data_IF_837399276382
#
_entry.id   IF_837399276382
#
_cell.length_a   1.000
_cell.length_b   1.000
_cell.length_c   1.000
_cell.angle_alpha   90.00
_cell.angle_beta   90.00
_cell.angle_gamma   90.00
#
_symmetry.space_group_name_H-M   'P 1'
#
loop_
_entity.id
_entity.type
_entity.pdbx_description
1 polymer ?
#
# COMPACT_ATOMS: atom_id res chain seq x y z
N UNK A 1 -7.79 -6.70 8.41
CA UNK A 1 -6.85 -5.41 8.44
C UNK A 1 -6.22 -5.56 7.24
N UNK A 2 -5.98 -4.04 6.51
CA UNK A 2 -5.76 -3.81 4.68
C UNK A 2 -4.11 -3.20 4.69
N UNK A 3 -3.61 -3.48 4.12
CA UNK A 3 -2.17 -2.62 3.85
C UNK A 3 -1.97 -2.03 2.44
N UNK A 4 -1.32 -0.90 2.27
CA UNK A 4 -1.44 0.05 0.78
C UNK A 4 -0.24 -0.42 0.38
N UNK A 5 0.43 -0.67 -0.49
CA UNK A 5 1.76 -0.15 -1.81
C UNK A 5 1.81 1.35 -2.15
N UNK A 6 2.78 1.97 -2.24
CA UNK A 6 3.41 2.97 -2.79
C UNK A 6 2.21 3.86 -3.93
N UNK A 7 2.18 2.43 -5.07
CA UNK A 7 1.12 3.28 -5.92
C UNK A 7 0.22 3.71 -5.22
N UNK A 8 -0.82 3.18 -4.79
CA UNK A 8 -2.13 3.74 -3.90
C UNK A 8 -1.73 5.08 -3.65
N UNK A 9 -1.08 5.35 -2.93
CA UNK A 9 -0.28 7.13 -2.16
C UNK A 9 -0.17 7.41 -3.28
N UNK A 10 0.89 7.36 -4.28
CA UNK A 10 0.70 8.12 -4.85
C UNK A 10 -0.05 8.45 -6.19
N UNK A 11 -0.86 7.81 -6.67
CA UNK A 11 -2.33 8.21 -7.53
C UNK A 11 -3.22 8.59 -6.75
N UNK A 12 -3.57 8.57 -5.44
CA UNK A 12 -4.24 9.42 -4.45
C UNK A 12 -3.77 11.25 -4.69
N UNK A 13 -2.45 11.11 -4.79
CA UNK A 13 -1.80 12.46 -5.21
C UNK A 13 -1.75 13.10 -6.45
N UNK A 14 -2.35 12.53 -7.67
CA UNK A 14 -1.97 12.40 -9.05
C UNK A 14 -3.53 12.58 -9.70
N UNK A 15 -4.25 14.12 -9.88
CA UNK A 15 -5.05 14.28 -10.10
C UNK A 15 -5.40 13.72 -11.62
N UNK A 16 -3.97 14.36 -12.55
CA UNK A 16 -4.33 13.65 -13.59
C UNK A 16 -3.78 12.32 -14.73
N UNK A 17 -3.84 11.21 -13.42
CA UNK A 17 -3.31 10.31 -13.94
C UNK A 17 -4.19 10.08 -15.12
N UNK A 18 -3.36 9.61 -16.40
CA UNK A 18 -4.36 8.98 -17.35
C UNK A 18 -4.77 7.56 -17.55
N UNK A 19 -5.25 7.24 -16.40
CA UNK A 19 -5.45 5.83 -16.47
C UNK A 19 -7.06 5.95 -15.21
N UNK A 20 -6.90 7.00 -14.93
CA UNK A 20 -8.42 8.01 -13.74
C UNK A 20 -8.15 7.03 -12.27
N UNK A 21 -7.10 6.62 -12.24
CA UNK A 21 -6.87 5.72 -10.81
C UNK A 21 -6.80 6.74 -9.69
N UNK A 22 -7.11 8.31 -9.86
CA UNK A 22 -6.73 8.90 -8.59
C UNK A 22 -8.16 8.87 -7.64
N UNK A 23 -9.22 9.07 -8.25
CA UNK A 23 -10.32 9.18 -7.76
C UNK A 23 -10.45 8.01 -6.84
N UNK A 24 -10.07 6.85 -7.50
CA UNK A 24 -10.33 5.02 -7.06
C UNK A 24 -9.55 5.15 -5.61
N UNK A 25 -7.99 5.72 -6.01
CA UNK A 25 -7.51 5.44 -4.93
C UNK A 25 -7.76 6.57 -3.41
N UNK A 26 -8.20 7.56 -3.97
CA UNK A 26 -8.71 8.28 -2.80
C UNK A 26 -9.51 7.52 -2.20
N UNK A 27 -10.60 7.00 -2.88
CA UNK A 27 -12.10 6.43 -2.27
C UNK A 27 -11.14 5.37 -1.54
N UNK A 28 -10.66 4.53 -2.01
CA UNK A 28 -9.77 3.26 -0.95
C UNK A 28 -9.44 3.70 -0.05
N UNK A 29 -8.60 4.84 0.08
CA UNK A 29 -7.87 5.37 1.43
C UNK A 29 -8.94 5.78 3.13
N UNK A 30 -9.80 6.85 2.15
CA UNK A 30 -10.99 7.44 2.50
C UNK A 30 -11.76 6.21 3.38
N UNK A 31 -12.39 5.23 2.70
CA UNK A 31 -12.90 3.85 3.28
C UNK A 31 -11.73 3.04 4.59
N UNK A 32 -10.61 2.99 4.17
CA UNK A 32 -9.52 2.77 4.89
C UNK A 32 -9.42 3.58 6.15
N UNK A 33 -9.59 4.58 6.46
CA UNK A 33 -9.55 5.53 7.50
C UNK A 33 -10.69 5.25 9.08
N UNK A 34 -11.37 4.26 8.51
CA UNK A 34 -12.58 3.92 9.53
C UNK A 34 -12.26 2.20 9.35
N UNK A 35 -11.33 1.52 8.86
CA UNK A 35 -10.81 0.25 9.17
C UNK A 35 -9.33 0.08 9.51
N UNK A 36 -9.52 -1.04 10.00
CA UNK A 36 -8.29 -1.45 10.67
C UNK A 36 -7.19 -2.02 9.64
N UNK A 37 -6.68 -0.79 9.42
CA UNK A 37 -5.48 -0.44 8.15
C UNK A 37 -4.15 0.09 8.70
N UNK A 38 -3.18 -0.14 7.46
CA UNK A 38 -1.62 0.07 7.79
C UNK A 38 -1.00 0.67 6.74
N UNK A 39 -0.34 1.31 6.67
CA UNK A 39 0.56 1.67 5.53
C UNK A 39 2.18 1.46 6.61
N UNK A 40 2.67 0.51 5.39
CA UNK A 40 4.23 0.35 5.99
C UNK A 40 5.48 1.71 5.66
N UNK A 41 6.07 2.30 6.85
CA UNK A 41 6.75 3.38 6.94
C UNK A 41 7.50 3.48 6.04
N UNK A 42 8.03 2.50 5.13
CA UNK A 42 8.62 2.28 4.31
C UNK A 42 8.22 2.59 3.14
N UNK A 43 7.14 2.59 2.95
CA UNK A 43 5.92 3.11 1.67
C UNK A 43 5.83 4.97 1.81
N UNK A 44 5.91 5.53 2.67
CA UNK A 44 5.92 7.13 2.69
C UNK A 44 7.18 7.28 2.46
N UNK A 45 8.37 6.35 2.53
CA UNK A 45 9.61 7.08 2.09
C UNK A 45 9.57 7.01 0.24
N UNK A 46 8.97 5.55 -0.35
CA UNK A 46 8.88 5.98 -1.50
C UNK A 46 8.02 6.46 -2.17
N UNK A 47 7.05 6.85 -1.70
CA UNK A 47 6.08 8.03 -2.03
C UNK A 47 6.92 9.33 -2.11
N UNK A 48 7.62 9.85 -0.70
CA UNK A 48 8.39 10.56 -0.92
C UNK A 48 9.35 10.95 -2.24
N UNK A 49 9.97 10.03 -2.94
CA UNK A 49 10.66 9.90 -4.07
C UNK A 49 10.43 9.66 -4.76
N UNK A 50 9.01 9.47 -5.18
CA UNK A 50 8.40 9.76 -6.43
C UNK A 50 7.51 10.87 -6.72
N UNK A 51 6.92 11.63 -5.82
CA UNK A 51 6.13 12.73 -5.64
C UNK A 51 7.71 13.76 -6.09
N UNK A 52 8.85 13.97 -5.63
CA UNK A 52 10.14 14.85 -5.88
C UNK A 52 10.28 14.36 -6.83
N UNK A 53 10.96 12.77 -7.91
CA UNK A 53 11.21 12.52 -9.25
C UNK A 53 10.27 12.99 -10.04
N UNK A 54 8.83 12.97 -10.14
CA UNK A 54 7.74 13.31 -10.71
C UNK A 54 7.11 14.48 -10.29
N UNK A 55 7.71 15.61 -9.22
CA UNK A 55 6.95 16.73 -9.55
C UNK A 55 5.67 16.63 -8.80
N UNK A 56 5.02 15.82 -8.25
CA UNK A 56 3.47 15.65 -7.89
C UNK A 56 2.97 16.87 -6.79
N UNK A 57 4.11 16.43 -6.05
CA UNK A 57 3.67 17.58 -4.65
C UNK A 57 5.28 18.31 -4.38
N UNK A 58 4.89 19.54 -3.69
CA UNK A 58 5.73 20.19 -3.44
C UNK A 58 6.10 19.90 -1.61
N UNK A 59 7.98 19.72 -1.51
CA UNK A 59 7.73 19.37 -0.01
C UNK A 59 7.54 19.39 0.83
N UNK A 60 6.57 21.12 1.06
CA UNK A 60 5.76 21.11 2.17
C UNK A 60 4.60 20.50 2.00
N UNK A 61 4.08 20.34 1.25
CA UNK A 61 3.12 19.41 0.75
C UNK A 61 3.80 17.99 1.10
N UNK A 62 3.93 17.67 0.68
CA UNK A 62 4.33 16.20 0.75
C UNK A 62 4.40 15.75 2.42
N UNK A 63 4.97 16.87 3.04
CA UNK A 63 5.22 16.31 4.70
C UNK A 63 3.64 16.59 5.33
N UNK A 64 2.84 17.78 4.89
CA UNK A 64 1.71 17.35 5.49
C UNK A 64 0.50 16.68 5.17
N UNK A 65 0.91 15.92 3.99
CA UNK A 65 0.26 14.61 3.55
C UNK A 65 0.58 13.60 4.55
N UNK A 66 1.69 13.11 4.74
CA UNK A 66 2.32 12.40 5.09
C UNK A 66 1.90 12.17 6.77
N UNK A 67 1.98 13.49 7.22
CA UNK A 67 1.15 13.32 8.30
C UNK A 67 -0.15 13.52 8.51
N UNK A 68 -1.02 13.75 7.56
CA UNK A 68 -2.56 13.16 7.95
C UNK A 68 -2.67 11.34 7.94
N UNK A 69 -2.23 11.15 6.95
CA UNK A 69 -1.64 9.64 6.38
C UNK A 69 -1.43 9.15 8.35
N UNK A 70 -0.41 9.26 9.17
CA UNK A 70 0.17 8.93 9.80
C UNK A 70 -1.02 9.21 10.94
N UNK A 71 -1.80 10.45 10.80
CA UNK A 71 -2.92 10.57 11.67
C UNK A 71 -4.31 9.56 12.05
N UNK A 72 -4.57 8.88 10.28
CA UNK A 72 -5.20 7.69 10.23
C UNK A 72 -5.16 6.11 10.33
N UNK A 73 -3.23 5.99 10.25
CA UNK A 73 -3.18 5.02 9.89
C UNK A 73 -2.03 4.52 10.51
N UNK A 74 -2.17 3.02 11.06
CA UNK A 74 -0.81 2.43 11.61
C UNK A 74 0.37 2.48 10.68
N UNK A 75 1.35 2.94 11.40
CA UNK A 75 2.75 2.77 10.65
C UNK A 75 3.83 2.12 11.01
N UNK A 76 3.69 0.40 10.45
CA UNK A 76 4.81 -0.29 10.98
C UNK A 76 6.02 0.34 10.42
N UNK A 77 7.21 0.36 11.23
CA UNK A 77 8.37 0.30 10.74
C UNK A 77 9.44 -1.05 10.24
N UNK A 78 9.82 -0.84 9.03
CA UNK A 78 10.85 -1.73 8.95
C UNK A 78 11.99 -1.61 10.52
N UNK A 79 11.73 -3.58 10.69
CA UNK A 79 13.34 -4.17 11.42
C UNK A 79 14.22 -4.87 10.90
N UNK A 80 15.23 -5.27 11.32
CA UNK A 80 16.06 -6.10 10.68
C UNK A 80 15.94 -7.68 10.51
N UNK A 81 14.86 -8.08 10.79
CA UNK A 81 13.85 -9.31 10.90
C UNK A 81 13.37 -9.44 9.51
N UNK A 82 12.65 -8.28 9.13
CA UNK A 82 11.73 -8.27 8.07
C UNK A 82 13.51 -7.66 7.30
N UNK A 83 13.93 -7.27 7.03
CA UNK A 83 15.18 -7.48 6.15
C UNK A 83 15.75 -8.44 5.55
N UNK A 84 15.93 -9.72 6.19
CA UNK A 84 16.25 -10.53 6.19
C UNK A 84 15.44 -11.42 5.69
N UNK A 85 13.85 -11.20 6.34
CA UNK A 85 12.76 -12.25 5.67
C UNK A 85 12.60 -11.79 4.61
N UNK A 86 12.92 -10.36 3.95
CA UNK A 86 12.02 -10.29 2.62
C UNK A 86 13.53 -10.46 1.19
N UNK A 87 14.93 -10.76 1.65
CA UNK A 87 15.16 -11.65 0.94
C UNK A 87 14.61 -13.18 0.18
N UNK A 88 14.06 -13.69 1.16
CA UNK A 88 13.69 -15.23 1.48
C UNK A 88 12.07 -14.87 0.47
N UNK A 89 11.44 -14.01 0.46
CA UNK A 89 10.19 -13.59 0.30
C UNK A 89 10.40 -12.92 -1.66
N UNK A 90 11.44 -12.41 -1.58
CA UNK A 90 11.72 -11.88 -2.61
C UNK A 90 12.23 -13.18 -3.74
N UNK A 91 12.91 -14.39 -3.62
CA UNK A 91 13.10 -15.15 -4.23
C UNK A 91 12.21 -16.36 -4.48
N UNK A 92 11.36 -16.41 -3.36
CA UNK A 92 10.56 -17.22 -3.16
C UNK A 92 9.24 -17.37 -4.22
N UNK A 93 9.00 -15.62 -4.12
CA UNK A 93 7.58 -15.51 -4.72
C UNK A 93 8.10 -14.69 -5.84
N UNK A 94 9.45 -14.40 -6.54
CA UNK A 94 9.69 -13.58 -7.98
C UNK A 94 9.37 -12.40 -7.37
N UNK A 95 9.70 -11.83 -6.06
CA UNK A 95 9.30 -10.10 -6.25
C UNK A 95 10.69 -9.66 -6.14
N UNK A 96 10.36 -8.20 -6.47
CA UNK A 96 11.72 -7.28 -6.36
C UNK A 96 11.91 -6.99 -5.03
N UNK A 97 12.74 -7.16 -4.59
CA UNK A 97 13.19 -7.20 -2.95
C UNK A 97 12.56 -5.87 -2.25
N UNK A 98 12.39 -4.59 -2.89
CA UNK A 98 11.30 -3.46 -1.56
C UNK A 98 10.09 -3.62 -1.87
N UNK A 99 9.61 -4.49 -2.99
CA UNK A 99 8.05 -4.77 -2.87
C UNK A 99 8.02 -6.06 -1.48
N UNK A 100 8.67 -7.27 -1.50
CA UNK A 100 9.28 -8.03 -0.68
C UNK A 100 9.23 -7.44 1.10
N UNK A 101 10.10 -6.44 1.09
CA UNK A 101 10.30 -6.05 2.14
C UNK A 101 8.54 -5.13 2.84
N UNK A 102 7.70 -4.44 2.26
CA UNK A 102 6.75 -4.31 1.96
C UNK A 102 6.05 -5.13 2.58
N UNK A 103 5.79 -6.03 1.60
CA UNK A 103 4.70 -7.91 2.00
C UNK A 103 5.20 -8.16 3.39
N UNK A 104 6.95 -8.10 3.59
CA UNK A 104 7.04 -9.14 5.09
C UNK A 104 6.36 -8.02 6.12
N UNK A 105 6.69 -6.22 5.98
CA UNK A 105 6.44 -5.59 7.36
C UNK A 105 4.75 -5.42 6.78
N UNK A 106 3.97 -5.53 6.09
CA UNK A 106 2.51 -5.77 6.44
C UNK A 106 1.76 -7.02 6.36
N UNK A 107 2.45 -8.40 6.69
CA UNK A 107 2.26 -9.38 6.94
C UNK A 107 2.46 -9.59 8.30
N UNK A 108 3.36 -9.22 8.84
CA UNK A 108 4.16 -8.67 10.32
C UNK A 108 3.24 -7.98 11.21
N UNK A 109 2.57 -7.09 10.48
CA UNK A 109 1.98 -6.36 10.91
C UNK A 109 -0.01 -6.71 10.86
N UNK A 110 0.05 -8.29 10.69
CA UNK A 110 -1.00 -8.76 10.85
C UNK A 110 -2.11 -8.47 9.52
N UNK A 111 -1.78 -7.42 8.26
CA UNK A 111 -2.80 -7.32 6.82
C UNK A 111 -3.26 -8.92 6.54
N UNK A 112 -4.37 -9.36 6.41
CA UNK A 112 -5.01 -9.86 5.80
C UNK A 112 -4.76 -9.55 4.15
N UNK A 113 -4.87 -8.63 3.72
CA UNK A 113 -4.48 -8.33 2.00
C UNK A 113 -3.48 -6.84 1.97
N UNK A 114 -3.29 -6.91 0.70
CA UNK A 114 -1.94 -5.89 0.04
C UNK A 114 -2.51 -5.12 -0.66
N UNK A 115 -2.81 -4.08 -0.73
CA UNK A 115 -3.61 -3.40 -1.84
C UNK A 115 -2.48 -2.71 -3.18
N UNK A 116 -2.13 -3.49 -4.22
CA UNK A 116 -1.29 -3.23 -4.81
C UNK A 116 -1.35 -2.93 -6.64
N UNK A 117 -0.93 -2.28 -7.62
CA UNK A 117 -0.93 -2.66 -8.72
C UNK A 117 0.13 -3.44 -8.97
N UNK A 118 1.37 -3.06 -8.86
CA UNK A 118 2.79 -3.62 -9.41
C UNK A 118 2.75 -5.06 -9.08
N UNK A 119 2.17 -5.49 -8.02
CA UNK A 119 2.57 -6.81 -7.57
C UNK A 119 1.52 -7.70 -8.10
N UNK A 120 2.12 -9.30 -8.02
CA UNK A 120 1.02 -10.28 -8.86
C UNK A 120 -0.18 -10.45 -8.22
N UNK A 121 -1.10 -9.72 -8.91
CA UNK A 121 -2.21 -10.07 -8.20
C UNK A 121 -2.94 -11.33 -8.35
N UNK A 122 -3.53 -11.76 -6.98
CA UNK A 122 -3.98 -12.71 -6.46
C UNK A 122 -2.95 -13.87 -5.83
N UNK A 123 -1.45 -13.10 -5.97
CA UNK A 123 -0.63 -13.72 -5.16
C UNK A 123 -0.75 -14.08 -3.62
N UNK A 124 -0.83 -14.78 -3.03
CA UNK A 124 -0.93 -14.91 -1.61
C UNK A 124 0.20 -15.69 -0.74
N UNK A 125 0.77 -15.15 0.06
CA UNK A 125 1.45 -15.21 0.92
C UNK A 125 1.51 -15.57 2.41
N UNK A 126 1.67 -16.49 3.19
CA UNK A 126 1.42 -17.17 4.39
C UNK A 126 0.25 -16.43 4.77
N UNK A 127 -1.13 -16.56 3.95
CA UNK A 127 -2.20 -16.00 4.54
C UNK A 127 -2.81 -14.39 4.04
N UNK A 128 -1.73 -13.67 3.70
CA UNK A 128 -1.64 -12.24 3.21
C UNK A 128 -2.01 -12.05 1.80
N UNK A 129 -2.95 -11.79 1.01
CA UNK A 129 -3.40 -11.98 -0.18
C UNK A 129 -3.26 -10.46 -1.05
N UNK A 130 -2.54 -10.29 -1.87
CA UNK A 130 -2.06 -9.23 -2.61
C UNK A 130 -3.35 -9.10 -3.98
N UNK A 131 -3.74 -7.58 -3.80
CA UNK A 131 -5.08 -7.38 -4.53
C UNK A 131 -4.72 -6.13 -5.31
N UNK A 132 -4.80 -6.21 -6.38
CA UNK A 132 -4.69 -5.07 -7.34
C UNK A 132 -6.38 -4.47 -7.53
N UNK A 133 -6.68 -3.42 -7.12
CA UNK A 133 -7.53 -2.43 -7.08
C UNK A 133 -8.34 -1.90 -7.98
N UNK A 134 -7.51 -2.11 -8.90
CA UNK A 134 -8.10 -1.70 -10.43
C UNK A 134 -8.29 -2.16 -11.41
N UNK A 135 -8.49 -3.43 -11.10
CA UNK A 135 -8.87 -4.24 -12.06
C UNK A 135 -10.50 -4.78 -11.58
N UNK A 136 -11.31 -4.42 -12.71
CA UNK A 136 -12.81 -4.46 -12.10
C UNK A 136 -13.14 -6.33 -11.94
N UNK A 137 -12.33 -6.76 -11.50
CA UNK A 137 -12.98 -8.75 -11.20
C UNK A 137 -12.70 -8.63 -9.72
N UNK A 138 -11.92 -7.66 -9.27
CA UNK A 138 -11.70 -7.44 -7.69
C UNK A 138 -12.62 -6.42 -7.00
N UNK A 139 -13.23 -5.64 -7.47
CA UNK A 139 -14.34 -4.73 -6.82
C UNK A 139 -15.30 -5.62 -5.81
N UNK A 140 -15.84 -6.30 -5.81
CA UNK A 140 -16.84 -7.49 -5.06
C UNK A 140 -15.90 -7.77 -4.29
N UNK A 141 -14.61 -8.28 -4.48
CA UNK A 141 -14.07 -8.81 -3.02
C UNK A 141 -13.09 -8.09 -2.49
N UNK A 142 -12.83 -6.83 -2.73
CA UNK A 142 -12.60 -5.20 -1.57
C UNK A 142 -13.75 -5.08 -1.39
N UNK A 143 -15.08 -5.08 -1.69
CA UNK A 143 -16.32 -4.64 -1.00
C UNK A 143 -16.17 -5.59 0.13
N UNK A 144 -15.88 -6.79 0.24
CA UNK A 144 -16.12 -7.51 1.84
C UNK A 144 -15.53 -7.51 2.82
N UNK A 145 -13.63 -6.91 2.17
CA UNK A 145 -12.33 -6.61 2.79
C UNK A 145 -13.04 -5.21 3.70
N UNK A 146 -13.83 -4.45 3.27
CA UNK A 146 -13.98 -3.19 3.81
C UNK A 146 -15.47 -2.92 4.57
N UNK A 147 -16.35 -3.83 4.42
CA UNK A 147 -17.34 -4.04 5.23
C UNK A 147 -17.46 -5.20 6.54
N UNK A 148 -16.22 -6.21 6.20
CA UNK A 148 -15.90 -6.92 7.38
C UNK A 148 -15.11 -6.62 8.52
N UNK A 149 -14.73 -5.34 8.38
CA UNK A 149 -13.66 -4.71 9.28
C UNK A 149 -14.57 -4.60 10.35
N UNK A 150 -15.37 -4.90 10.83
CA UNK A 150 -16.11 -4.88 12.19
C UNK A 150 -16.71 -6.25 13.54
#
# INVERSE_FOLDING_TARGET
MIAFDTNILVYAETPDDPQQRHLKSRALLEKATVTDSVIPLQVFAEVSNVCKRKGILEPLQLASRIAEYEAFFDTPATNLSDILMASTIANQFNLQYFDALIVTVAHRAGAAVLLSEDMHDGLEIDGMKIINPFTAANEVLLADYFTNAF
#
